data_IF_858025147554
#
_entry.id   IF_858025147554
#
_cell.length_a   1.000
_cell.length_b   1.000
_cell.length_c   1.000
_cell.angle_alpha   90.00
_cell.angle_beta   90.00
_cell.angle_gamma   90.00
#
_symmetry.space_group_name_H-M   'P 1'
#
loop_
_entity.id
_entity.type
_entity.pdbx_description
1 polymer ?
#
# COMPACT_ATOMS: atom_id res chain seq x y z
N UNK A 1 -1.65 -23.82 -0.01
CA UNK A 1 -1.75 -22.64 1.39
C UNK A 1 -1.01 -21.39 0.68
N UNK A 2 -1.29 -20.43 0.88
CA UNK A 2 -0.74 -19.06 0.99
C UNK A 2 0.37 -18.84 1.78
N UNK A 3 1.39 -18.47 1.74
CA UNK A 3 2.34 -17.91 2.59
C UNK A 3 1.86 -16.18 2.32
N UNK A 4 1.61 -15.49 3.47
CA UNK A 4 1.20 -14.37 3.20
C UNK A 4 2.55 -13.37 3.82
N UNK A 5 3.24 -14.13 4.09
CA UNK A 5 4.41 -13.12 4.96
C UNK A 5 5.34 -13.17 3.30
N UNK A 6 5.48 -14.08 2.77
CA UNK A 6 6.28 -14.09 1.57
C UNK A 6 5.81 -13.07 0.66
N UNK A 7 4.40 -13.13 0.92
CA UNK A 7 3.38 -12.22 -0.20
C UNK A 7 3.82 -10.62 -0.21
N UNK A 8 3.89 -10.34 1.60
CA UNK A 8 4.13 -8.80 2.03
C UNK A 8 5.28 -8.51 1.65
N UNK A 9 6.18 -9.58 1.58
CA UNK A 9 7.95 -8.90 1.17
C UNK A 9 7.82 -8.74 -0.38
N UNK A 10 6.99 -8.75 -1.18
CA UNK A 10 7.03 -9.04 -2.77
C UNK A 10 6.18 -8.07 -2.74
N UNK A 11 5.33 -7.78 -1.65
CA UNK A 11 4.99 -6.75 -2.20
C UNK A 11 5.80 -5.38 -2.32
N UNK A 12 6.64 -5.29 -1.23
CA UNK A 12 7.56 -4.50 -0.44
C UNK A 12 8.66 -4.94 -1.61
N UNK A 13 8.77 -5.66 -2.25
CA UNK A 13 9.65 -5.77 -3.48
C UNK A 13 9.51 -4.77 -4.42
N UNK A 14 8.75 -5.05 -4.97
CA UNK A 14 7.54 -4.50 -6.18
C UNK A 14 7.24 -3.13 -6.23
N UNK A 15 7.10 -2.46 -4.92
CA UNK A 15 6.92 -1.16 -4.08
C UNK A 15 8.46 -0.32 -4.62
N UNK A 16 9.58 -0.70 -3.86
CA UNK A 16 10.56 -0.24 -4.22
C UNK A 16 10.85 -0.36 -5.64
N UNK A 17 10.62 -1.26 -6.18
CA UNK A 17 11.13 -1.45 -8.10
C UNK A 17 10.54 -0.57 -8.99
N UNK A 18 9.51 -0.16 -8.74
CA UNK A 18 8.46 0.92 -9.03
C UNK A 18 8.70 2.26 -9.16
N UNK A 19 9.09 2.45 -7.52
CA UNK A 19 9.83 3.62 -6.99
C UNK A 19 10.83 4.42 -8.12
N UNK A 20 11.86 3.31 -8.12
CA UNK A 20 13.16 2.97 -8.39
C UNK A 20 12.88 3.61 -10.13
N UNK A 21 11.99 2.76 -10.82
CA UNK A 21 11.83 2.80 -11.83
C UNK A 21 11.16 4.19 -12.40
N UNK A 22 10.73 4.72 -11.99
CA UNK A 22 9.90 6.19 -11.87
C UNK A 22 11.15 7.11 -11.69
N UNK A 23 12.12 6.64 -11.10
CA UNK A 23 13.28 7.67 -11.31
C UNK A 23 13.77 7.92 -9.94
N UNK A 24 13.03 7.70 -8.80
CA UNK A 24 13.24 8.01 -7.54
C UNK A 24 14.56 7.57 -7.05
N UNK A 25 15.31 8.16 -6.01
CA UNK A 25 16.69 7.96 -5.67
C UNK A 25 16.85 7.61 -4.58
N UNK A 26 17.86 6.54 -4.07
CA UNK A 26 17.97 6.25 -2.85
C UNK A 26 18.20 7.82 -1.73
N UNK A 27 18.29 8.97 -1.99
CA UNK A 27 18.85 9.98 -1.22
C UNK A 27 17.13 10.91 -1.40
N UNK A 28 16.38 10.86 -2.51
CA UNK A 28 15.19 11.35 -2.27
C UNK A 28 14.17 10.75 -0.80
N UNK A 29 13.59 11.27 -0.39
CA UNK A 29 12.64 11.57 0.91
C UNK A 29 11.40 11.37 0.14
N UNK A 30 10.80 10.14 0.58
CA UNK A 30 9.38 9.44 -0.04
C UNK A 30 8.77 9.24 1.32
N UNK A 31 7.22 9.21 1.05
CA UNK A 31 6.37 8.63 1.85
C UNK A 31 5.40 7.33 1.29
N UNK A 32 5.30 6.56 1.99
CA UNK A 32 4.37 5.56 1.28
C UNK A 32 3.29 5.36 2.37
N UNK A 33 2.54 4.99 2.05
CA UNK A 33 1.18 4.89 3.59
C UNK A 33 0.24 3.49 2.74
N UNK A 34 -0.18 2.72 3.74
CA UNK A 34 -0.54 1.63 4.11
C UNK A 34 -2.05 1.22 4.27
N UNK A 35 -3.05 1.23 3.96
CA UNK A 35 -4.27 0.61 4.31
C UNK A 35 -4.56 -0.89 4.76
N UNK A 36 -5.15 -0.56 5.56
CA UNK A 36 -5.31 -2.39 6.45
C UNK A 36 -6.95 -2.95 5.78
N UNK A 37 -6.88 -3.57 5.46
CA UNK A 37 -8.30 -4.58 5.60
C UNK A 37 -9.17 -5.37 6.96
N UNK A 38 -8.45 -5.57 7.45
CA UNK A 38 -8.75 -5.55 8.97
C UNK A 38 -7.39 -5.52 9.87
N UNK A 39 -7.86 -5.50 11.45
CA UNK A 39 -6.70 -5.36 12.42
C UNK A 39 -6.79 -6.72 12.81
N UNK A 40 -7.55 -7.65 12.94
CA UNK A 40 -7.25 -9.10 13.20
C UNK A 40 -7.26 -10.29 12.66
N UNK A 41 -6.72 -9.82 11.27
CA UNK A 41 -7.08 -11.09 10.27
C UNK A 41 -5.77 -11.45 10.38
N UNK A 42 -5.57 -12.61 10.63
CA UNK A 42 -3.98 -13.40 10.54
C UNK A 42 -3.48 -13.14 9.46
N UNK A 43 -4.10 -13.45 8.30
CA UNK A 43 -3.31 -12.94 6.48
C UNK A 43 -3.14 -11.64 6.39
N UNK A 44 -3.73 -10.88 7.01
CA UNK A 44 -3.37 -8.76 6.86
C UNK A 44 -2.35 -8.71 7.11
N UNK A 45 -2.24 -8.80 8.79
CA UNK A 45 -1.44 -8.92 10.08
C UNK A 45 0.18 -9.52 8.83
N UNK A 46 0.26 -11.00 8.60
CA UNK A 46 1.25 -11.31 7.79
C UNK A 46 2.14 -10.66 6.54
N UNK A 47 0.61 -10.03 6.32
CA UNK A 47 1.27 -9.49 4.73
C UNK A 47 1.76 -8.00 5.10
N UNK A 48 1.29 -7.52 5.97
CA UNK A 48 1.96 -6.36 6.68
C UNK A 48 3.28 -6.73 7.48
N UNK A 49 3.31 -7.46 7.74
CA UNK A 49 4.71 -8.04 8.82
C UNK A 49 5.66 -8.57 7.83
N UNK A 50 5.41 -9.05 6.70
CA UNK A 50 6.10 -9.40 5.02
C UNK A 50 7.03 -7.94 4.65
N UNK A 51 5.96 -7.01 4.30
CA UNK A 51 6.29 -6.17 3.66
C UNK A 51 7.18 -5.25 4.61
N UNK A 52 6.56 -4.77 6.19
CA UNK A 52 7.49 -3.90 6.98
C UNK A 52 9.11 -4.39 7.34
N UNK A 53 8.88 -5.55 6.90
CA UNK A 53 10.45 -6.04 7.31
C UNK A 53 11.32 -6.35 5.98
N UNK A 54 10.43 -6.72 4.98
CA UNK A 54 11.31 -6.31 3.65
C UNK A 54 11.72 -4.46 4.01
N UNK A 55 10.72 -4.05 3.48
CA UNK A 55 10.82 -2.40 3.98
C UNK A 55 12.09 -2.05 4.50
N UNK A 56 12.43 -2.14 5.78
CA UNK A 56 12.94 -2.45 6.79
C UNK A 56 14.79 -2.78 6.95
N UNK A 57 14.94 -3.18 5.73
CA UNK A 57 15.86 -4.06 5.34
C UNK A 57 16.87 -3.41 4.12
N UNK A 58 15.25 -3.69 3.61
CA UNK A 58 15.87 -2.96 1.76
C UNK A 58 15.59 -1.87 1.33
N UNK A 59 14.59 -0.96 1.55
CA UNK A 59 14.09 0.67 0.95
C UNK A 59 15.19 0.99 1.49
N UNK A 60 15.91 2.46 0.97
CA UNK A 60 16.38 3.21 1.39
C UNK A 60 16.05 3.91 3.09
N UNK A 61 16.62 4.33 4.08
CA UNK A 61 16.31 5.37 4.98
C UNK A 61 15.51 6.06 4.76
N UNK A 62 15.61 6.91 4.00
CA UNK A 62 14.82 7.94 3.67
C UNK A 62 13.56 7.90 2.74
N UNK A 63 13.10 6.67 2.59
CA UNK A 63 11.78 6.43 2.07
C UNK A 63 11.18 5.43 3.24
N UNK A 64 10.53 6.35 4.00
CA UNK A 64 9.25 6.10 5.51
C UNK A 64 8.01 5.17 5.03
N UNK A 65 7.61 4.70 5.56
CA UNK A 65 6.46 4.21 5.87
C UNK A 65 5.67 5.29 6.76
N UNK A 66 4.25 5.99 6.31
CA UNK A 66 4.08 6.59 6.92
C UNK A 66 2.65 6.57 7.99
N UNK A 67 1.93 5.97 7.55
CA UNK A 67 0.54 5.63 8.44
C UNK A 67 0.37 3.96 8.31
N UNK A 68 0.30 3.34 9.34
CA UNK A 68 -0.03 2.06 9.10
C UNK A 68 -1.73 1.42 9.96
N UNK A 69 -2.42 2.60 10.26
CA UNK A 69 -3.03 2.36 11.50
C UNK A 69 -4.18 2.62 10.41
N UNK A 70 -4.95 3.09 9.22
CA UNK A 70 -5.73 3.00 8.68
C UNK A 70 -6.66 1.92 7.99
N UNK A 71 -7.40 1.56 8.93
CA UNK A 71 -8.24 0.04 8.72
C UNK A 71 -9.39 -0.35 8.04
N UNK A 72 -10.16 -0.05 7.13
CA UNK A 72 -11.30 -0.08 6.57
C UNK A 72 -12.41 -1.25 6.87
N UNK A 73 -12.01 -2.46 7.83
CA UNK A 73 -12.79 -3.55 8.00
C UNK A 73 -13.76 -4.38 6.84
N UNK A 74 -13.08 -4.05 5.46
CA UNK A 74 -13.48 -4.65 4.41
C UNK A 74 -14.44 -3.55 4.38
N UNK A 75 -14.93 -2.95 4.09
CA UNK A 75 -15.77 -1.65 3.49
C UNK A 75 -15.19 -0.78 2.88
N UNK A 76 -16.11 -0.89 1.44
CA UNK A 76 -15.31 0.16 0.65
C UNK A 76 -15.94 1.46 0.01
N UNK A 77 -16.24 2.00 0.52
CA UNK A 77 -17.13 3.31 1.32
C UNK A 77 -16.11 3.72 2.00
N UNK A 78 -16.16 3.01 3.42
CA UNK A 78 -14.87 3.46 3.95
C UNK A 78 -13.33 3.65 3.50
N UNK A 79 -12.98 2.49 2.94
CA UNK A 79 -11.97 2.84 2.19
C UNK A 79 -11.69 3.83 1.33
N UNK A 80 -12.77 4.43 0.28
CA UNK A 80 -12.51 5.55 -0.17
C UNK A 80 -12.49 6.70 0.73
N UNK A 81 -13.30 7.01 1.81
CA UNK A 81 -12.47 7.67 2.52
C UNK A 81 -11.20 7.92 3.36
N UNK A 82 -10.84 7.05 4.08
CA UNK A 82 -9.73 6.33 4.25
C UNK A 82 -8.71 7.61 3.34
N UNK A 83 -8.59 6.43 1.69
CA UNK A 83 -7.89 6.77 0.98
C UNK A 83 -7.52 8.11 0.71
N UNK A 84 -8.49 8.59 0.96
CA UNK A 84 -8.45 10.38 0.37
C UNK A 84 -8.12 10.87 1.50
N UNK A 85 -8.15 10.58 2.86
CA UNK A 85 -7.73 10.92 4.20
C UNK A 85 -6.03 10.88 3.84
N UNK A 86 -5.43 10.25 3.46
CA UNK A 86 -4.08 9.39 3.25
C UNK A 86 -3.32 10.99 2.19
N UNK A 87 -4.23 11.35 1.18
CA UNK A 87 -3.70 12.05 0.02
C UNK A 87 -4.00 13.67 0.95
N UNK A 88 -4.92 13.85 1.61
CA UNK A 88 -5.05 15.20 2.37
C UNK A 88 -4.02 15.82 3.50
N UNK A 89 -3.80 14.35 3.90
CA UNK A 89 -2.88 14.35 5.34
C UNK A 89 -1.46 14.90 4.82
N UNK A 90 -1.13 13.93 3.68
CA UNK A 90 0.02 13.32 2.97
C UNK A 90 -0.22 13.81 1.70
N UNK A 91 -0.17 14.88 1.36
CA UNK A 91 -0.09 15.30 -0.17
C UNK A 91 1.39 14.98 -0.91
N UNK A 92 2.25 14.65 -0.46
CA UNK A 92 3.82 14.56 -1.58
C UNK A 92 3.43 13.00 -0.84
N UNK A 93 2.48 11.92 -0.89
CA UNK A 93 3.05 10.81 -0.58
C UNK A 93 2.79 9.87 -2.14
N UNK A 94 3.91 9.16 -2.45
CA UNK A 94 4.77 8.60 -3.83
C UNK A 94 4.35 7.17 -3.75
N UNK A 95 4.22 6.32 -3.11
CA UNK A 95 3.63 4.97 -2.67
C UNK A 95 2.69 4.78 -1.46
N UNK A 96 1.56 3.75 -2.10
CA UNK A 96 0.96 2.92 -1.10
C UNK A 96 0.24 1.88 -1.46
N UNK A 97 0.28 1.05 -0.65
CA UNK A 97 0.28 -0.14 -0.29
C UNK A 97 -1.48 -0.74 0.62
N UNK A 98 -2.42 -1.19 -0.33
CA UNK A 98 -3.20 -1.69 0.12
C UNK A 98 -3.75 -3.27 0.33
N UNK A 99 -3.78 -4.12 1.52
CA UNK A 99 -3.84 -5.32 2.14
C UNK A 99 -4.73 -6.20 1.88
N UNK A 100 -5.70 -5.65 1.28
CA UNK A 100 -7.37 -5.60 0.91
C UNK A 100 -7.89 -5.21 -1.02
N UNK A 101 -9.23 -6.12 -1.03
CA UNK A 101 -9.55 -5.61 -2.56
C UNK A 101 -10.27 -4.41 -1.75
N UNK A 102 -10.41 -3.57 -0.83
CA UNK A 102 -11.87 -2.74 -0.42
C UNK A 102 -9.90 -1.51 -0.38
N UNK A 103 -9.07 -1.98 0.02
CA UNK A 103 -8.10 -1.00 -0.25
C UNK A 103 -7.68 -0.40 -1.85
N UNK A 104 -7.52 -1.57 -2.17
CA UNK A 104 -7.43 -1.22 -3.42
C UNK A 104 -8.50 -0.30 -4.71
N UNK A 105 -9.68 -0.38 -4.13
CA UNK A 105 -10.51 0.22 -4.61
C UNK A 105 -10.80 1.74 -4.13
N UNK A 106 -10.53 1.74 -2.19
CA UNK A 106 -10.33 3.39 -1.87
C UNK A 106 -8.89 4.21 -2.75
N UNK A 107 -7.75 3.60 -3.16
CA UNK A 107 -6.54 4.20 -3.21
C UNK A 107 -6.67 4.59 -4.85
N UNK A 108 -7.79 3.61 -5.56
CA UNK A 108 -7.85 3.76 -7.15
C UNK A 108 -8.99 5.14 -7.49
N UNK A 109 -9.89 5.36 -6.57
CA UNK A 109 -10.76 6.38 -6.51
C UNK A 109 -10.08 7.47 -5.65
N UNK A 110 -9.35 7.78 -4.81
CA UNK A 110 -8.73 8.61 -4.42
C UNK A 110 -7.68 9.23 -5.32
N UNK A 111 -6.87 8.40 -5.83
CA UNK A 111 -5.22 8.51 -6.83
C UNK A 111 -6.39 9.55 -8.07
N UNK A 112 -7.50 9.23 -8.55
CA UNK A 112 -8.36 9.73 -9.90
C UNK A 112 -8.91 11.39 -8.96
N UNK A 113 -9.64 11.55 -7.88
CA UNK A 113 -10.11 12.45 -7.59
C UNK A 113 -9.14 13.55 -7.10
N UNK A 114 -8.00 13.58 -6.96
CA UNK A 114 -6.86 14.35 -6.42
C UNK A 114 -5.54 14.49 -7.60
N UNK A 115 -6.01 13.64 -8.45
CA UNK A 115 -5.14 13.85 -9.76
C UNK A 115 -3.49 13.20 -9.65
N UNK A 116 -3.48 12.37 -9.04
CA UNK A 116 -2.69 11.58 -8.49
C UNK A 116 -1.92 10.48 -8.97
N UNK A 117 -2.29 9.75 -10.32
CA UNK A 117 -2.10 8.64 -10.90
C UNK A 117 -0.66 8.02 -11.35
N UNK A 118 0.05 9.42 -10.34
CA UNK A 118 1.81 8.98 -10.78
C UNK A 118 2.07 8.22 -9.20
N UNK A 119 1.25 8.14 -8.48
CA UNK A 119 1.54 7.26 -7.23
C UNK A 119 1.85 5.94 -7.60
N UNK A 120 3.12 4.97 -6.71
CA UNK A 120 2.98 3.83 -6.96
C UNK A 120 2.12 2.97 -5.91
N UNK A 121 1.09 2.08 -6.62
CA UNK A 121 0.14 1.49 -5.91
C UNK A 121 0.56 0.47 -5.72
N UNK A 122 0.53 -0.83 -5.08
CA UNK A 122 0.56 -1.74 -4.83
C UNK A 122 0.00 -2.74 -3.95
N UNK A 123 -1.42 -3.47 -4.60
CA UNK A 123 -2.42 -3.96 -3.46
C UNK A 123 -2.45 -5.44 -3.56
N UNK A 124 -2.73 -5.91 -2.92
CA UNK A 124 -3.70 -7.65 -2.99
C UNK A 124 -5.14 -7.15 -3.31
N UNK A 125 -5.38 -7.64 -4.40
CA UNK A 125 -6.80 -7.34 -5.08
C UNK A 125 -6.79 -8.77 -5.55
N UNK A 126 -8.00 -9.18 -4.64
CA UNK A 126 -8.23 -10.79 -4.97
C UNK A 126 -9.70 -10.94 -5.37
N UNK A 127 -10.13 -11.15 -6.00
CA UNK A 127 -11.39 -11.46 -7.52
C UNK A 127 -11.34 -12.63 -8.35
N UNK A 128 -12.59 -13.22 -8.29
CA UNK A 128 -12.16 -14.43 -9.55
C UNK A 128 -11.80 -13.79 -10.91
N UNK A 129 -12.41 -12.50 -10.99
CA UNK A 129 -12.20 -12.00 -12.74
C UNK A 129 -10.43 -11.82 -12.58
N UNK A 130 -10.35 -11.33 -11.61
CA UNK A 130 -8.31 -10.65 -11.53
C UNK A 130 -8.21 -12.62 -11.75
N UNK A 131 -8.42 -13.31 -10.82
CA UNK A 131 -7.74 -14.62 -10.51
C UNK A 131 -7.77 -15.93 -11.95
N UNK A 132 -8.63 -15.21 -12.93
CA UNK A 132 -8.66 -15.74 -13.85
C UNK A 132 -7.42 -16.07 -14.97
#
# INVERSE_FOLDING_TARGET
MTDNLFAGENAAKEMIRILKEKGHKDEDKLEVAIELGARNSQTINERLAGFSQYWAKYAPDTWTIIDESKCNDGDEEFAVELSEDVFKEYPDVEGVFGTDNASSIGFSSAMLKFDRRDVAMVCFDYSPEVAA
#
